data_IF_022491869587
#
_entry.id   IF_022491869587
#
_cell.length_a   1.000
_cell.length_b   1.000
_cell.length_c   1.000
_cell.angle_alpha   90.00
_cell.angle_beta   90.00
_cell.angle_gamma   90.00
#
_symmetry.space_group_name_H-M   'P 1'
#
loop_
_entity.id
_entity.type
_entity.pdbx_description
1 polymer ?
#
# COMPACT_ATOMS: atom_id res chain seq x y z
N UNK A 1 -11.23 29.16 29.45
CA UNK A 1 -10.95 29.16 28.06
C UNK A 1 -11.05 27.28 28.04
N UNK A 2 -11.46 27.29 26.79
CA UNK A 2 -11.52 25.50 26.16
C UNK A 2 -10.07 25.60 25.41
N UNK A 3 -9.59 24.74 25.89
CA UNK A 3 -8.09 23.66 24.86
C UNK A 3 -9.27 23.45 23.29
N UNK A 4 -7.97 24.12 22.42
CA UNK A 4 -8.60 23.84 21.28
C UNK A 4 -8.61 21.79 21.21
N UNK A 5 -9.39 21.25 20.19
CA UNK A 5 -9.03 20.10 19.12
C UNK A 5 -7.42 20.21 18.92
N UNK A 6 -6.81 20.92 18.52
CA UNK A 6 -6.09 20.76 17.70
C UNK A 6 -4.81 20.95 18.84
N UNK A 7 -4.96 21.83 20.00
CA UNK A 7 -3.96 21.40 20.77
C UNK A 7 -3.85 20.17 21.80
N UNK A 8 -5.03 20.01 21.93
CA UNK A 8 -4.88 18.64 22.51
C UNK A 8 -4.31 17.50 21.73
N UNK A 9 -5.18 17.62 20.44
CA UNK A 9 -4.07 16.57 19.98
C UNK A 9 -3.01 16.60 19.51
N UNK A 10 -2.52 17.78 19.35
CA UNK A 10 -0.84 18.14 19.64
C UNK A 10 0.22 17.60 20.73
N UNK A 11 -0.66 18.09 22.06
CA UNK A 11 -0.01 17.55 22.77
C UNK A 11 0.24 15.80 23.37
N UNK A 12 -1.12 15.24 22.75
CA UNK A 12 -1.19 13.41 22.75
C UNK A 12 0.22 13.27 21.64
N UNK A 13 0.32 14.11 20.32
CA UNK A 13 1.17 13.86 19.62
C UNK A 13 2.74 13.81 20.12
N UNK A 14 2.95 15.08 20.65
CA UNK A 14 4.36 15.28 21.80
C UNK A 14 4.71 13.49 22.63
N UNK A 15 3.74 13.47 22.96
CA UNK A 15 4.17 12.55 24.20
C UNK A 15 3.62 10.82 24.25
N UNK A 16 3.16 10.53 23.28
CA UNK A 16 2.33 9.12 22.91
C UNK A 16 2.84 8.59 21.65
N UNK A 17 3.58 7.96 21.32
CA UNK A 17 3.65 7.10 20.44
C UNK A 17 2.13 6.06 19.71
N UNK A 18 1.59 6.42 18.84
CA UNK A 18 0.20 6.21 18.53
C UNK A 18 0.57 4.91 17.57
N UNK A 19 -0.15 3.69 18.14
CA UNK A 19 -0.12 2.55 17.28
C UNK A 19 -0.73 2.37 15.97
N UNK A 20 -1.98 2.97 15.86
CA UNK A 20 -2.76 3.33 15.29
C UNK A 20 -3.71 4.50 15.00
N UNK A 21 -4.10 5.47 13.93
CA UNK A 21 -4.60 6.77 13.51
C UNK A 21 -5.42 5.97 12.49
N UNK A 22 -6.98 6.18 12.40
CA UNK A 22 -7.61 6.19 11.35
C UNK A 22 -8.29 7.82 11.17
N UNK A 23 -8.13 8.33 9.78
CA UNK A 23 -8.24 9.48 9.08
C UNK A 23 -8.98 9.51 8.31
N UNK A 24 -10.00 9.97 8.60
CA UNK A 24 -11.38 10.39 7.58
C UNK A 24 -10.90 12.52 7.20
N UNK A 25 -10.37 12.22 5.86
CA UNK A 25 -10.32 13.40 4.90
C UNK A 25 -11.51 13.61 4.47
N UNK A 26 -12.28 14.74 5.32
CA UNK A 26 -13.16 16.01 4.68
C UNK A 26 -12.59 17.01 4.10
N UNK A 27 -13.20 17.52 3.29
CA UNK A 27 -12.93 18.89 1.98
C UNK A 27 -12.82 20.14 2.94
N UNK A 28 -13.08 20.55 4.14
CA UNK A 28 -12.97 21.41 4.94
C UNK A 28 -12.35 21.52 5.84
N UNK A 29 -11.73 20.02 6.03
CA UNK A 29 -10.44 20.24 7.44
C UNK A 29 -9.30 19.44 6.90
N UNK A 30 -9.21 19.26 5.75
CA UNK A 30 -7.70 18.53 5.50
C UNK A 30 -6.44 18.65 5.63
N UNK A 31 -6.47 20.16 5.60
CA UNK A 31 -5.07 20.83 5.76
C UNK A 31 -4.97 20.88 7.17
N UNK A 32 -5.56 20.68 8.13
CA UNK A 32 -4.87 20.76 9.42
C UNK A 32 -5.11 19.27 9.86
N UNK A 33 -5.83 18.25 9.33
CA UNK A 33 -5.52 16.81 9.32
C UNK A 33 -4.39 16.23 8.88
N UNK A 34 -3.52 17.15 7.74
CA UNK A 34 -2.25 16.90 6.98
C UNK A 34 -1.60 17.32 8.15
N UNK A 35 -1.24 18.71 8.14
CA UNK A 35 -0.58 19.22 8.90
C UNK A 35 -0.02 18.10 10.39
N UNK A 36 -1.65 17.97 11.15
CA UNK A 36 -1.33 16.85 12.30
C UNK A 36 -0.51 15.49 12.40
N UNK A 37 -1.56 14.97 11.42
CA UNK A 37 -0.33 13.70 10.97
C UNK A 37 0.89 13.62 10.98
N UNK A 38 1.50 14.60 10.44
CA UNK A 38 2.80 14.77 9.96
C UNK A 38 3.26 14.74 11.75
N UNK A 39 2.83 15.15 12.77
CA UNK A 39 3.65 15.58 13.94
C UNK A 39 3.26 14.20 14.72
N UNK A 40 2.69 13.20 14.46
CA UNK A 40 2.23 12.09 15.26
C UNK A 40 3.34 10.86 14.67
N UNK A 41 4.10 10.40 15.93
CA UNK A 41 5.03 9.37 15.62
C UNK A 41 4.13 8.17 15.53
N UNK A 42 3.34 7.26 14.79
CA UNK A 42 2.24 6.47 14.31
C UNK A 42 2.70 5.26 13.31
N UNK A 43 2.44 4.31 13.76
CA UNK A 43 2.80 3.08 13.28
C UNK A 43 2.02 2.64 12.01
N UNK A 44 1.01 2.54 12.16
CA UNK A 44 -0.68 2.63 11.03
C UNK A 44 -1.57 3.68 10.70
N UNK A 45 -1.03 4.43 9.54
CA UNK A 45 -2.42 5.09 9.16
C UNK A 45 -3.26 4.78 8.46
N UNK A 46 -4.60 4.77 8.96
CA UNK A 46 -5.85 4.37 7.76
C UNK A 46 -6.30 5.47 7.43
N UNK A 47 -6.26 6.00 5.93
CA UNK A 47 -6.82 7.22 5.36
C UNK A 47 -8.26 6.92 4.37
N UNK A 48 -8.97 7.41 4.94
CA UNK A 48 -10.61 7.80 4.00
C UNK A 48 -10.52 9.27 3.21
N UNK A 49 -11.35 9.06 2.40
CA UNK A 49 -11.53 10.37 1.61
C UNK A 49 -12.91 10.21 1.76
N UNK A 50 -13.57 11.48 1.58
CA UNK A 50 -15.47 11.89 1.97
C UNK A 50 -15.85 11.09 -0.02
N UNK A 51 -14.95 11.40 -0.98
CA UNK A 51 -15.03 11.39 -2.32
C UNK A 51 -13.95 11.03 -3.09
N UNK A 52 -14.35 10.32 -4.01
CA UNK A 52 -12.80 10.44 -5.10
C UNK A 52 -12.39 11.62 -5.62
N UNK A 53 -13.00 12.58 -6.32
CA UNK A 53 -12.77 13.57 -6.53
C UNK A 53 -12.01 14.22 -5.43
N UNK A 54 -12.43 14.50 -4.39
CA UNK A 54 -11.34 14.71 -3.46
C UNK A 54 -10.06 14.39 -2.91
N UNK A 55 -10.17 12.62 -2.95
CA UNK A 55 -9.27 11.78 -2.95
C UNK A 55 -8.02 12.60 -4.08
N UNK A 56 -8.52 12.53 -5.24
CA UNK A 56 -7.59 12.76 -6.53
C UNK A 56 -7.40 14.74 -6.19
N UNK A 57 -7.77 15.27 -5.69
CA UNK A 57 -7.04 16.63 -5.54
C UNK A 57 -6.33 16.70 -4.29
N UNK A 58 -6.44 15.95 -3.33
CA UNK A 58 -5.19 15.32 -1.70
C UNK A 58 -4.38 14.71 -2.34
N UNK A 59 -4.49 13.66 -3.22
CA UNK A 59 -3.54 12.50 -3.34
C UNK A 59 -2.97 12.94 -4.34
N UNK A 60 -1.64 13.11 -4.18
CA UNK A 60 -0.76 13.29 -5.54
C UNK A 60 0.75 12.61 -4.98
N UNK A 61 1.47 12.34 -5.52
CA UNK A 61 2.66 11.46 -6.20
C UNK A 61 3.44 11.98 -4.95
N UNK A 62 3.91 13.28 -4.42
CA UNK A 62 4.31 13.90 -3.72
C UNK A 62 3.92 14.14 -2.24
N UNK A 63 2.69 13.64 -1.69
CA UNK A 63 2.05 13.33 -1.05
C UNK A 63 2.38 12.07 -0.45
N UNK A 64 1.79 11.27 -1.44
CA UNK A 64 2.69 9.30 -0.85
C UNK A 64 4.01 9.27 -0.39
N UNK A 65 4.94 10.07 -1.12
CA UNK A 65 6.21 9.77 -0.85
C UNK A 65 6.32 10.48 0.05
N UNK A 66 6.00 11.87 0.44
CA UNK A 66 5.70 12.50 2.13
C UNK A 66 5.60 11.72 3.17
N UNK A 67 4.25 10.55 3.16
CA UNK A 67 3.83 9.50 3.63
C UNK A 67 4.95 8.52 3.64
N UNK A 68 5.41 7.91 2.58
CA UNK A 68 6.41 6.73 2.44
C UNK A 68 7.53 7.30 3.47
N UNK A 69 7.98 8.33 3.51
CA UNK A 69 9.17 9.06 4.53
C UNK A 69 9.36 9.21 5.90
N UNK A 70 7.40 8.98 6.40
CA UNK A 70 7.44 9.42 7.80
C UNK A 70 6.74 8.53 8.41
N UNK A 71 6.25 7.32 7.99
CA UNK A 71 5.02 6.27 8.78
C UNK A 71 5.39 4.64 8.07
N UNK A 72 5.42 3.91 8.76
CA UNK A 72 5.76 2.54 8.54
C UNK A 72 4.75 1.69 7.82
N UNK A 73 3.61 2.01 8.19
CA UNK A 73 2.27 1.05 7.65
C UNK A 73 1.00 2.05 7.03
N UNK A 74 1.15 1.95 6.07
CA UNK A 74 -0.03 3.00 5.50
C UNK A 74 -1.42 2.21 4.59
N UNK A 75 -2.67 2.31 5.23
CA UNK A 75 -3.62 1.59 4.30
C UNK A 75 -4.07 2.82 3.42
N UNK A 76 -4.74 3.31 2.73
CA UNK A 76 -5.20 4.67 1.68
C UNK A 76 -6.38 3.94 0.91
N UNK A 77 -7.66 4.30 1.76
CA UNK A 77 -8.45 3.84 0.09
C UNK A 77 -9.05 4.46 -0.46
N UNK A 78 -10.13 4.41 -1.37
CA UNK A 78 -9.70 5.17 -2.62
C UNK A 78 -8.85 5.25 -3.67
N UNK A 79 -7.94 4.95 -3.10
CA UNK A 79 -6.77 5.37 -4.19
C UNK A 79 -6.18 4.36 -4.98
N UNK A 80 -7.30 3.62 -5.29
CA UNK A 80 -7.05 2.94 -7.00
C UNK A 80 -7.91 3.63 -8.03
N UNK A 81 -9.20 4.35 -7.59
CA UNK A 81 -9.15 5.19 -8.77
C UNK A 81 -9.01 6.59 -9.09
N UNK A 82 -7.52 7.37 -8.59
CA UNK A 82 -6.97 8.37 -8.27
C UNK A 82 -5.35 8.42 -8.82
N UNK A 83 -4.93 7.10 -8.32
CA UNK A 83 -3.50 7.20 -8.28
C UNK A 83 -3.27 6.49 -9.79
N UNK A 84 -2.33 7.09 -10.63
CA UNK A 84 -1.50 6.68 -11.52
C UNK A 84 -0.57 5.48 -11.71
N UNK A 85 -0.82 4.55 -12.47
CA UNK A 85 0.83 3.45 -12.25
C UNK A 85 2.04 4.10 -11.78
N UNK A 86 2.05 5.39 -12.67
CA UNK A 86 3.85 5.78 -12.02
C UNK A 86 3.49 6.44 -10.77
N UNK A 87 2.77 6.32 -10.13
CA UNK A 87 2.24 7.26 -8.79
C UNK A 87 2.72 5.61 -8.00
N UNK A 88 2.36 4.49 -8.31
CA UNK A 88 2.54 3.18 -7.26
C UNK A 88 3.90 2.41 -7.47
N UNK A 89 4.51 2.95 -9.25
CA UNK A 89 5.99 2.74 -9.07
C UNK A 89 6.93 3.81 -8.70
N UNK A 90 6.80 4.62 -8.60
CA UNK A 90 7.16 6.25 -7.82
C UNK A 90 7.36 5.32 -6.40
N UNK A 91 6.30 5.10 -5.67
CA UNK A 91 5.83 4.22 -4.00
C UNK A 91 6.86 3.34 -4.10
N UNK A 92 6.39 2.26 -4.99
CA UNK A 92 6.93 1.09 -4.86
C UNK A 92 8.71 1.32 -4.70
N UNK A 93 9.45 1.87 -5.27
CA UNK A 93 10.80 2.26 -5.59
C UNK A 93 11.35 2.77 -4.44
N UNK A 94 10.47 3.81 -4.00
CA UNK A 94 10.91 4.32 -2.78
C UNK A 94 10.66 3.33 -1.47
N UNK A 95 10.09 2.57 -1.67
CA UNK A 95 9.55 1.58 -0.31
C UNK A 95 10.94 0.65 -0.89
N UNK A 96 11.44 -0.10 -1.70
CA UNK A 96 12.04 -1.00 -2.46
C UNK A 96 13.73 -0.62 -1.74
N UNK A 97 14.00 1.01 -1.88
CA UNK A 97 15.07 1.32 -1.99
C UNK A 97 15.36 1.58 -0.40
N UNK A 98 14.15 0.80 0.84
CA UNK A 98 15.01 0.46 2.08
C UNK A 98 14.94 2.14 2.55
N UNK A 99 15.10 3.38 2.37
CA UNK A 99 15.38 4.12 2.51
C UNK A 99 14.26 5.45 3.28
N UNK A 100 13.08 5.02 2.99
CA UNK A 100 11.79 5.72 3.81
C UNK A 100 11.27 4.94 4.79
N UNK A 101 10.34 5.05 5.87
CA UNK A 101 10.44 4.87 7.07
C UNK A 101 9.11 3.48 6.57
N UNK A 102 8.61 3.88 5.47
CA UNK A 102 7.10 2.80 4.86
C UNK A 102 8.03 1.30 5.04
N UNK A 103 7.14 0.39 5.51
CA UNK A 103 7.25 -1.01 4.92
C UNK A 103 6.19 -2.09 4.61
N UNK A 104 4.92 -1.15 4.49
CA UNK A 104 3.66 -2.00 3.91
C UNK A 104 2.89 -0.57 3.65
N UNK A 105 1.98 -1.10 2.75
CA UNK A 105 1.34 -0.40 2.08
C UNK A 105 0.15 -0.98 1.36
N UNK A 106 -0.82 -0.54 1.43
CA UNK A 106 -2.44 -1.03 1.24
C UNK A 106 -3.28 -0.04 0.67
N UNK A 107 -3.87 -0.53 -0.76
CA UNK A 107 -4.48 0.22 -1.07
C UNK A 107 -5.93 -0.79 -1.87
N UNK A 108 -7.45 -0.39 -1.85
CA UNK A 108 -8.10 -0.66 -3.14
C UNK A 108 -7.12 -0.06 -4.72
N UNK A 109 -7.75 -0.87 -5.48
CA UNK A 109 -6.63 -0.55 -6.82
C UNK A 109 -7.93 -0.71 -7.68
N UNK A 110 -8.41 -0.40 -8.79
CA UNK A 110 -8.78 -0.29 -10.04
C UNK A 110 -7.70 -1.36 -10.83
N UNK A 111 -8.53 -1.90 -12.06
CA UNK A 111 -8.01 -2.97 -12.31
C UNK A 111 -6.88 -2.37 -13.86
N UNK A 112 -7.27 -1.22 -14.47
CA UNK A 112 -6.59 -0.02 -15.62
C UNK A 112 -6.06 0.40 -14.77
N UNK A 113 -5.27 0.79 -13.40
CA UNK A 113 -4.00 0.85 -13.04
C UNK A 113 -3.01 0.22 -12.29
N UNK A 114 -3.96 -2.09 -11.88
CA UNK A 114 -2.26 -2.62 -10.93
C UNK A 114 -1.75 -3.07 -12.39
N UNK A 115 -2.57 -3.25 -13.34
CA UNK A 115 -1.99 -3.81 -14.34
C UNK A 115 -1.03 -3.19 -15.34
N UNK A 116 -0.91 -1.94 -15.76
CA UNK A 116 -0.01 -1.07 -16.17
C UNK A 116 0.58 -0.72 -15.21
N UNK A 117 0.81 -1.10 -14.03
CA UNK A 117 1.75 -0.33 -12.83
C UNK A 117 3.05 -1.94 -12.86
N UNK A 118 1.92 -3.25 -12.76
CA UNK A 118 2.96 -4.36 -13.39
C UNK A 118 4.06 -4.05 -14.20
N UNK A 119 3.21 -4.26 -15.39
CA UNK A 119 4.11 -3.92 -16.72
C UNK A 119 5.14 -2.73 -16.54
N UNK A 120 5.46 -1.40 -15.92
CA UNK A 120 6.21 -0.74 -15.55
C UNK A 120 7.32 -1.43 -14.48
N UNK A 121 7.01 -2.57 -13.70
CA UNK A 121 8.04 -3.67 -12.85
C UNK A 121 8.37 -4.58 -14.14
N UNK A 122 7.97 -4.92 -15.33
CA UNK A 122 7.84 -5.71 -16.41
C UNK A 122 7.28 -6.75 -16.03
N UNK A 123 6.27 -7.00 -15.19
CA UNK A 123 5.80 -7.97 -15.19
C UNK A 123 4.24 -7.81 -16.40
N UNK A 124 4.25 -8.50 -16.65
CA UNK A 124 2.84 -9.01 -17.47
C UNK A 124 2.08 -10.14 -17.07
N UNK A 125 0.73 -9.79 -16.62
CA UNK A 125 -0.29 -11.10 -16.62
C UNK A 125 -0.89 -11.31 -18.00
N UNK A 126 -0.97 -12.62 -18.40
CA UNK A 126 -1.97 -13.27 -19.23
C UNK A 126 -2.97 -13.89 -19.14
N UNK A 127 -3.80 -13.99 -19.63
CA UNK A 127 -5.41 -15.02 -19.58
C UNK A 127 -4.65 -16.12 -18.72
N UNK A 128 -5.31 -17.15 -17.68
CA UNK A 128 -5.13 -18.14 -17.24
C UNK A 128 -4.43 -17.88 -15.94
N UNK A 129 -3.94 -16.78 -16.05
CA UNK A 129 -2.78 -16.49 -14.72
C UNK A 129 -1.25 -16.92 -15.18
N UNK A 130 -0.97 -17.00 -16.18
CA UNK A 130 0.00 -17.12 -16.80
C UNK A 130 0.90 -15.38 -16.77
N UNK A 131 2.41 -15.43 -16.30
CA UNK A 131 3.12 -14.14 -15.56
C UNK A 131 4.35 -14.79 -16.64
N UNK A 132 4.28 -13.82 -17.17
CA UNK A 132 5.97 -13.30 -17.89
C UNK A 132 6.38 -11.95 -17.31
N UNK A 133 7.80 -11.79 -16.99
CA UNK A 133 8.78 -10.89 -16.39
C UNK A 133 9.86 -11.15 -16.87
N UNK A 134 10.26 -9.28 -17.36
CA UNK A 134 11.98 -9.47 -17.73
C UNK A 134 12.80 -9.57 -16.62
N UNK A 135 12.15 -9.75 -15.46
CA UNK A 135 12.79 -10.24 -14.08
C UNK A 135 12.68 -11.57 -13.82
N UNK A 136 13.65 -12.56 -14.31
CA UNK A 136 13.56 -14.44 -14.05
C UNK A 136 13.69 -14.50 -12.35
N UNK A 137 14.05 -13.35 -11.67
CA UNK A 137 14.19 -13.62 -10.13
C UNK A 137 12.67 -13.81 -9.62
N UNK A 138 11.60 -13.70 -9.92
CA UNK A 138 10.33 -12.96 -9.00
C UNK A 138 10.13 -14.36 -9.20
N UNK A 139 9.39 -14.59 -7.91
CA UNK A 139 8.44 -15.82 -7.49
C UNK A 139 6.67 -15.29 -7.48
N UNK A 140 6.20 -16.60 -7.67
CA UNK A 140 4.57 -15.98 -7.76
C UNK A 140 4.22 -17.22 -7.51
N UNK A 141 2.77 -17.14 -6.54
CA UNK A 141 1.98 -17.84 -5.82
C UNK A 141 0.47 -17.40 -5.79
N UNK A 142 -0.21 -18.46 -6.31
CA UNK A 142 -1.77 -17.77 -6.28
C UNK A 142 -2.50 -19.09 -5.22
N UNK A 143 -3.57 -18.46 -4.71
CA UNK A 143 -3.91 -18.81 -3.13
C UNK A 143 -5.46 -18.18 -3.52
N UNK A 144 -6.29 -19.64 -3.65
CA UNK A 144 -7.78 -19.61 -3.67
C UNK A 144 -8.32 -19.30 -2.02
N UNK A 145 -8.63 -18.55 -2.14
CA UNK A 145 -9.53 -17.99 -0.44
C UNK A 145 -10.67 -19.24 -0.54
N UNK A 146 -10.88 -19.47 0.75
CA UNK A 146 -12.28 -20.42 0.97
C UNK A 146 -13.93 -19.61 0.40
N UNK A 147 -13.83 -18.30 0.09
CA UNK A 147 -14.87 -17.72 -0.19
C UNK A 147 -14.70 -17.80 -1.53
N UNK A 148 -13.95 -18.01 -2.12
CA UNK A 148 -13.63 -18.25 -4.01
C UNK A 148 -12.48 -16.87 -4.64
N UNK A 149 -12.77 -16.22 -3.52
CA UNK A 149 -11.66 -15.03 -3.91
C UNK A 149 -10.38 -15.11 -4.45
N UNK A 150 -9.30 -14.96 -5.35
CA UNK A 150 -8.37 -14.88 -5.93
C UNK A 150 -7.27 -14.02 -5.25
N UNK A 151 -5.98 -14.84 -4.81
CA UNK A 151 -5.31 -14.23 -4.26
C UNK A 151 -3.79 -14.36 -5.00
N UNK A 152 -2.78 -13.21 -5.65
CA UNK A 152 -1.58 -13.22 -6.27
C UNK A 152 -0.28 -12.66 -5.82
N UNK A 153 0.74 -13.68 -4.82
CA UNK A 153 1.64 -12.75 -4.41
C UNK A 153 2.93 -13.23 -5.31
N UNK A 154 3.52 -11.61 -5.08
CA UNK A 154 4.64 -11.88 -6.20
C UNK A 154 5.72 -11.06 -5.14
N UNK A 155 6.81 -12.17 -5.27
CA UNK A 155 8.01 -11.64 -4.48
C UNK A 155 9.09 -11.12 -5.23
N UNK A 156 9.54 -9.92 -5.50
CA UNK A 156 10.40 -9.74 -5.95
C UNK A 156 11.73 -8.93 -5.02
N UNK A 157 12.77 -9.37 -4.74
CA UNK A 157 13.48 -9.47 -4.04
C UNK A 157 13.27 -9.73 -2.50
N UNK A 158 13.01 -8.59 -1.85
CA UNK A 158 12.79 -8.44 -0.58
C UNK A 158 11.32 -7.62 -0.63
N UNK A 159 11.02 -7.68 -1.84
CA UNK A 159 9.37 -6.75 -1.99
C UNK A 159 8.25 -7.85 -2.13
N UNK A 160 7.60 -7.80 -1.47
CA UNK A 160 6.37 -8.56 -1.47
C UNK A 160 5.01 -7.71 -2.50
N UNK A 161 4.44 -8.30 -3.45
CA UNK A 161 3.32 -7.30 -3.78
C UNK A 161 2.28 -8.29 -3.78
N UNK A 162 0.69 -8.23 -3.38
CA UNK A 162 -0.31 -8.79 -2.93
C UNK A 162 -1.25 -7.81 -3.58
N UNK A 163 -2.09 -9.66 -4.80
CA UNK A 163 -2.64 -8.99 -5.38
C UNK A 163 -3.99 -9.66 -5.13
N UNK A 164 -5.23 -8.90 -4.47
CA UNK A 164 -6.65 -9.29 -3.82
C UNK A 164 -7.50 -8.92 -5.04
N UNK A 165 -8.22 -10.16 -5.45
CA UNK A 165 -9.45 -10.09 -6.39
C UNK A 165 -10.88 -10.69 -5.71
N UNK A 166 -11.49 -9.38 -5.32
CA UNK A 166 -12.50 -10.13 -4.24
C UNK A 166 -14.30 -9.78 -4.61
N UNK A 167 -14.95 -10.04 -5.42
CA UNK A 167 -16.11 -9.72 -6.22
C UNK A 167 -15.73 -8.77 -7.45
N UNK A 168 -16.20 -7.63 -6.85
CA UNK A 168 -15.97 -6.30 -7.92
C UNK A 168 -14.75 -5.00 -7.49
N UNK A 169 -14.13 -5.59 -6.22
CA UNK A 169 -13.27 -5.10 -5.70
C UNK A 169 -11.49 -5.59 -5.96
N UNK A 170 -10.67 -4.92 -6.17
CA UNK A 170 -9.34 -5.12 -6.40
C UNK A 170 -8.56 -4.58 -5.10
N UNK A 171 -7.62 -5.32 -4.37
CA UNK A 171 -6.44 -4.59 -3.54
C UNK A 171 -5.69 -4.98 -4.32
N UNK A 172 -4.65 -3.70 -3.85
CA UNK A 172 -2.96 -4.37 -3.51
C UNK A 172 -2.21 -3.58 -2.40
N UNK A 173 -1.65 -4.53 -1.82
CA UNK A 173 -0.87 -4.56 -0.80
C UNK A 173 0.93 -4.66 -1.12
N UNK A 174 1.70 -3.82 -0.89
CA UNK A 174 3.12 -3.72 -0.96
C UNK A 174 3.91 -3.96 0.53
N UNK A 175 5.04 -4.75 0.49
CA UNK A 175 5.39 -4.97 1.68
C UNK A 175 6.80 -5.39 1.50
N UNK A 176 7.59 -4.47 2.01
CA UNK A 176 9.06 -4.61 2.06
C UNK A 176 9.35 -5.76 3.85
N UNK A 177 9.81 -6.59 3.29
CA UNK A 177 10.70 -7.42 4.42
C UNK A 177 12.26 -6.88 4.46
N UNK A 178 11.70 -6.76 6.06
CA UNK A 178 13.09 -6.30 6.78
C UNK A 178 14.94 -7.20 6.65
N UNK A 179 14.50 -8.66 6.53
CA UNK A 179 15.39 -9.41 6.40
C UNK A 179 15.00 -10.82 5.78
N UNK A 180 15.95 -11.72 5.59
CA UNK A 180 15.90 -12.85 5.19
C UNK A 180 14.95 -13.80 5.61
N UNK A 181 14.72 -13.91 7.21
CA UNK A 181 14.03 -14.78 8.31
C UNK A 181 12.52 -14.30 7.75
N UNK A 182 12.10 -13.21 7.93
CA UNK A 182 11.16 -12.45 7.58
C UNK A 182 10.33 -12.83 6.28
N UNK A 183 11.25 -12.71 5.09
CA UNK A 183 10.65 -13.33 3.85
C UNK A 183 10.58 -14.91 3.64
N UNK A 184 11.19 -15.18 4.23
CA UNK A 184 11.06 -16.98 4.28
C UNK A 184 10.11 -17.24 5.17
N UNK A 185 9.76 -16.27 6.12
CA UNK A 185 8.35 -16.53 7.03
C UNK A 185 7.42 -16.30 5.76
N UNK A 186 7.22 -15.07 5.31
CA UNK A 186 6.11 -14.92 4.63
C UNK A 186 5.88 -15.71 3.63
N UNK A 187 7.27 -16.24 2.72
CA UNK A 187 6.83 -17.54 1.62
C UNK A 187 6.28 -18.59 2.25
N UNK A 188 7.00 -19.13 3.60
CA UNK A 188 6.41 -20.58 3.88
C UNK A 188 4.84 -20.27 4.54
N UNK A 189 4.33 -18.91 4.64
CA UNK A 189 2.61 -18.76 5.22
C UNK A 189 2.07 -19.26 3.48
N UNK A 190 2.70 -19.10 2.32
CA UNK A 190 2.37 -19.19 1.10
C UNK A 190 2.38 -20.81 0.69
N UNK A 191 2.68 -21.44 1.96
CA UNK A 191 2.53 -23.56 1.34
C UNK A 191 1.54 -23.72 1.13
N UNK A 192 0.51 -23.50 1.33
CA UNK A 192 -1.05 -23.72 1.04
C UNK A 192 -1.28 -23.25 -0.05
N UNK A 193 -0.46 -22.40 -1.57
CA UNK A 193 -0.63 -21.93 -2.59
C UNK A 193 0.21 -22.42 -3.65
N UNK A 194 -0.51 -22.23 -4.76
CA UNK A 194 -0.13 -22.90 -5.54
C UNK A 194 1.10 -21.94 -6.86
N UNK A 195 2.07 -22.61 -6.55
CA UNK A 195 3.30 -21.88 -6.99
C UNK A 195 2.74 -21.64 -8.61
N UNK A 196 3.14 -20.40 -9.30
CA UNK A 196 2.69 -20.21 -10.61
C UNK A 196 4.02 -19.83 -11.39
N UNK A 197 4.14 -20.47 -12.37
CA UNK A 197 5.13 -20.45 -13.49
C UNK A 197 5.53 -19.29 -14.35
N UNK A 198 6.37 -18.62 -14.38
CA UNK A 198 7.24 -17.55 -14.74
C UNK A 198 8.04 -17.56 -15.96
N UNK A 199 7.70 -16.93 -17.09
CA UNK A 199 8.01 -17.29 -17.88
C UNK A 199 9.08 -16.34 -18.81
#
# INVERSE_FOLDING_TARGET
RGISCSDFLTRIAQNVTLRQITVGFQSQVYKDVYTLLHKFDVELILIGFESDEFASAVITRSYLLQLANSHKFLNVSRLGRVATPEDLLALYRVIESGKAKMRCFMTGVVVEVWQPFLALLGITMRAGYRIHSTNKEIQVFGCNEPNGDCVIYIFDKNMELSLFAKGEGHRLGMNLHGNEDSLKAAKRAMAGCRPISVV
#
